data_IF_076970309667
#
_entry.id   IF_076970309667
#
_cell.length_a   1.000
_cell.length_b   1.000
_cell.length_c   1.000
_cell.angle_alpha   90.00
_cell.angle_beta   90.00
_cell.angle_gamma   90.00
#
_symmetry.space_group_name_H-M   'P 1'
#
loop_
_entity.id
_entity.type
_entity.pdbx_description
1 polymer ?
#
# COMPACT_ATOMS: atom_id res chain seq x y z
N UNK A 1 9.67 -7.39 14.32
CA UNK A 1 8.96 -7.65 12.86
C UNK A 1 10.41 -7.15 12.10
N UNK A 2 10.84 -7.33 11.21
CA UNK A 2 11.31 -6.57 9.99
C UNK A 2 11.16 -7.15 8.29
N UNK A 3 10.86 -6.25 7.41
CA UNK A 3 10.20 -7.15 6.15
C UNK A 3 11.81 -7.06 5.31
N UNK A 4 12.11 -7.64 5.16
CA UNK A 4 13.33 -7.57 4.36
C UNK A 4 12.92 -7.16 2.62
N UNK A 5 13.73 -6.62 1.97
CA UNK A 5 13.79 -5.97 0.36
C UNK A 5 13.17 -6.91 -0.61
N UNK A 6 13.38 -8.14 -0.60
CA UNK A 6 12.69 -9.33 -0.95
C UNK A 6 11.35 -10.14 -0.91
N UNK A 7 10.71 -9.93 0.23
CA UNK A 7 9.67 -10.39 0.78
C UNK A 7 8.32 -9.07 0.46
N UNK A 8 9.06 -7.95 0.42
CA UNK A 8 8.13 -6.73 -0.07
C UNK A 8 8.43 -6.29 -1.76
N UNK A 9 9.33 -6.59 -2.25
CA UNK A 9 9.48 -6.80 -3.95
C UNK A 9 8.54 -6.25 -4.20
N UNK A 10 7.40 -7.30 -4.55
CA UNK A 10 6.15 -6.75 -5.42
C UNK A 10 5.44 -5.30 -5.07
N UNK A 11 5.10 -5.23 -3.57
CA UNK A 11 4.76 -3.48 -2.78
C UNK A 11 5.37 -2.53 -3.32
N UNK A 12 6.94 -2.88 -3.41
CA UNK A 12 7.65 -2.00 -3.79
C UNK A 12 7.80 -1.44 -5.19
N UNK A 13 7.51 -2.30 -5.57
CA UNK A 13 7.35 -2.18 -7.49
C UNK A 13 6.05 -1.63 -7.53
N UNK A 14 4.62 -1.67 -7.18
CA UNK A 14 3.29 -1.18 -7.26
C UNK A 14 3.62 0.63 -6.83
N UNK A 15 4.68 0.39 -6.09
CA UNK A 15 4.41 1.71 -5.32
C UNK A 15 5.16 2.62 -6.09
N UNK A 16 6.46 2.42 -6.80
CA UNK A 16 6.82 3.11 -7.93
C UNK A 16 6.30 3.12 -8.76
N UNK A 17 5.05 2.48 -9.63
CA UNK A 17 4.19 2.88 -10.30
C UNK A 17 3.37 3.73 -10.09
N UNK A 18 2.97 3.36 -8.93
CA UNK A 18 2.06 4.79 -8.17
C UNK A 18 2.65 6.24 -7.76
N UNK A 19 3.83 6.30 -7.79
CA UNK A 19 4.36 7.48 -7.49
C UNK A 19 4.99 8.10 -8.77
N UNK A 20 5.11 7.38 -10.07
CA UNK A 20 4.97 7.81 -11.54
C UNK A 20 3.23 8.44 -11.33
N UNK A 21 2.28 7.64 -11.19
CA UNK A 21 0.84 8.19 -11.71
C UNK A 21 0.90 9.28 -10.91
N UNK A 22 0.60 9.65 -9.42
CA UNK A 22 1.05 10.50 -8.53
C UNK A 22 1.67 11.90 -9.10
N UNK A 23 3.04 11.74 -9.24
CA UNK A 23 3.28 12.66 -10.73
C UNK A 23 2.71 13.09 -11.36
N UNK A 24 2.09 12.54 -12.00
CA UNK A 24 1.33 12.81 -13.69
C UNK A 24 -0.05 13.65 -12.77
N UNK A 25 -0.71 13.03 -11.82
CA UNK A 25 -1.65 13.91 -11.42
C UNK A 25 -1.35 15.31 -10.89
N UNK A 26 -0.06 15.70 -9.88
CA UNK A 26 0.27 16.59 -9.46
C UNK A 26 0.45 17.70 -10.75
N UNK A 27 1.07 17.01 -11.99
CA UNK A 27 1.08 17.80 -13.15
C UNK A 27 0.27 18.43 -13.86
N UNK A 28 -0.87 17.17 -13.53
CA UNK A 28 -2.08 17.35 -14.25
C UNK A 28 -3.12 18.84 -13.17
N UNK A 29 -3.01 18.94 -12.14
CA UNK A 29 -3.20 19.97 -10.96
C UNK A 29 -2.61 21.10 -11.36
N UNK A 30 -1.13 21.40 -11.88
CA UNK A 30 -0.06 22.33 -11.81
C UNK A 30 -0.49 23.03 -13.06
N UNK A 31 -1.49 22.42 -14.22
CA UNK A 31 -0.99 22.75 -15.56
C UNK A 31 -2.77 23.02 -15.96
N UNK A 32 -3.74 22.67 -14.85
CA UNK A 32 -4.96 23.51 -14.61
C UNK A 32 -6.17 22.36 -15.26
N UNK A 33 -5.97 21.15 -15.46
CA UNK A 33 -6.60 19.88 -16.41
C UNK A 33 -7.95 20.37 -15.50
N UNK A 34 -9.05 19.60 -16.35
CA UNK A 34 -10.44 19.36 -16.07
C UNK A 34 -9.72 18.03 -14.11
N UNK A 35 -11.48 18.59 -13.50
CA UNK A 35 -11.69 18.34 -12.62
C UNK A 35 -11.92 16.69 -11.97
N UNK A 36 -12.57 16.22 -13.17
CA UNK A 36 -12.97 14.44 -13.34
C UNK A 36 -12.26 14.32 -13.69
N UNK A 37 -11.08 14.54 -14.74
CA UNK A 37 -9.89 13.52 -15.05
C UNK A 37 -9.12 13.52 -14.09
N UNK A 38 -8.38 14.65 -13.61
CA UNK A 38 -8.08 14.69 -12.03
C UNK A 38 -8.20 13.45 -11.19
N UNK A 39 -9.63 13.81 -10.48
CA UNK A 39 -10.21 12.70 -9.29
C UNK A 39 -9.86 11.79 -9.89
N UNK A 40 -10.36 10.93 -11.52
CA UNK A 40 -10.30 9.67 -11.76
C UNK A 40 -8.63 9.02 -11.38
N UNK A 41 -7.65 9.74 -12.06
CA UNK A 41 -6.16 9.43 -11.82
C UNK A 41 -5.86 9.48 -10.22
N UNK A 42 -6.29 10.07 -9.12
CA UNK A 42 -6.47 10.27 -8.72
C UNK A 42 -6.88 9.43 -7.46
N UNK A 43 -7.90 8.93 -7.89
CA UNK A 43 -8.74 7.15 -7.42
C UNK A 43 -7.88 6.43 -8.12
N UNK A 44 -6.90 5.90 -8.71
CA UNK A 44 -6.52 5.13 -9.48
C UNK A 44 -5.54 5.14 -8.60
N UNK A 45 -4.32 5.88 -8.39
CA UNK A 45 -3.28 6.16 -7.37
C UNK A 45 -3.75 5.52 -5.90
N UNK A 46 -4.82 6.03 -5.77
CA UNK A 46 -5.13 5.50 -4.18
C UNK A 46 -4.89 4.21 -4.24
N UNK A 47 -5.98 3.25 -5.33
CA UNK A 47 -6.55 2.17 -4.99
C UNK A 47 -5.18 1.29 -5.68
N UNK A 48 -4.19 1.78 -6.57
CA UNK A 48 -2.95 1.51 -6.54
C UNK A 48 -2.01 1.15 -4.94
N UNK A 49 -2.66 2.05 -4.05
CA UNK A 49 -1.30 2.18 -2.86
C UNK A 49 -2.01 1.86 -1.86
N UNK A 50 -3.46 1.12 -1.79
CA UNK A 50 -4.44 0.34 -1.06
C UNK A 50 -3.68 -0.86 -1.57
N UNK A 51 -3.92 -1.39 -2.76
CA UNK A 51 -3.46 -2.80 -3.13
C UNK A 51 -1.82 -2.90 -2.56
N UNK A 52 -1.00 -2.39 -2.65
CA UNK A 52 0.43 -2.10 -2.35
C UNK A 52 0.35 -2.55 -0.92
N UNK A 53 -0.39 -1.41 0.07
CA UNK A 53 -1.00 -1.50 1.68
C UNK A 53 -1.18 -3.11 1.98
N UNK A 54 -2.24 -3.91 1.24
CA UNK A 54 -2.67 -4.89 1.66
C UNK A 54 -1.45 -5.81 1.19
N UNK A 55 -0.56 -6.40 0.36
CA UNK A 55 0.34 -6.84 -0.28
C UNK A 55 1.85 -7.00 1.06
N UNK A 56 1.75 -5.54 1.34
CA UNK A 56 2.88 -5.55 3.09
C UNK A 56 1.87 -6.06 4.23
N UNK A 57 1.36 -5.66 4.20
CA UNK A 57 0.43 -6.30 5.84
C UNK A 57 0.28 -8.19 5.55
N UNK A 58 -0.74 -8.39 4.38
CA UNK A 58 -0.51 -9.81 4.27
C UNK A 58 1.16 -10.90 4.11
N UNK A 59 2.10 -10.32 3.39
CA UNK A 59 3.41 -10.46 4.00
C UNK A 59 3.95 -10.71 5.13
N UNK A 60 3.60 -9.54 6.01
CA UNK A 60 3.92 -9.12 6.98
C UNK A 60 3.13 -10.38 8.05
N UNK A 61 1.33 -10.64 7.79
CA UNK A 61 0.61 -11.78 8.74
C UNK A 61 1.25 -12.78 8.38
N UNK A 62 1.91 -13.63 7.23
CA UNK A 62 2.29 -14.95 6.94
C UNK A 62 4.00 -14.83 7.55
N UNK A 63 4.79 -13.83 7.72
CA UNK A 63 6.01 -13.59 8.09
C UNK A 63 5.27 -14.21 10.04
N UNK A 64 4.42 -13.71 10.75
CA UNK A 64 3.87 -13.57 12.19
C UNK A 64 3.75 -15.26 12.36
N UNK A 65 3.41 -15.74 11.74
CA UNK A 65 2.89 -17.17 11.43
C UNK A 65 3.51 -17.91 11.36
N UNK A 66 4.78 -17.61 10.65
CA UNK A 66 6.02 -18.65 10.25
C UNK A 66 6.97 -19.05 11.19
N UNK A 67 7.40 -17.40 11.66
CA UNK A 67 8.78 -17.54 12.34
C UNK A 67 8.23 -16.87 14.07
N UNK A 68 6.38 -16.83 14.56
CA UNK A 68 6.65 -16.91 15.95
C UNK A 68 5.76 -17.68 16.52
N UNK A 69 5.77 -18.04 17.18
CA UNK A 69 4.73 -19.26 18.19
C UNK A 69 3.42 -18.43 18.71
N UNK A 70 2.32 -19.67 18.39
CA UNK A 70 1.03 -19.04 18.49
C UNK A 70 0.58 -17.89 20.02
N UNK A 71 1.07 -17.81 20.80
CA UNK A 71 0.77 -16.96 22.22
C UNK A 71 1.55 -15.53 22.07
N UNK A 72 2.04 -15.46 20.66
CA UNK A 72 2.76 -14.01 20.75
C UNK A 72 1.76 -13.07 19.67
N UNK A 73 0.91 -13.45 19.48
CA UNK A 73 0.11 -12.58 18.67
C UNK A 73 -0.90 -11.45 19.45
N UNK A 74 -0.69 -10.76 19.24
CA UNK A 74 -1.79 -9.24 19.68
C UNK A 74 -2.81 -9.36 18.34
N UNK A 75 -3.58 -9.98 18.36
CA UNK A 75 -5.10 -9.79 17.42
C UNK A 75 -5.42 -8.54 17.18
N UNK A 76 -5.68 -7.38 17.89
CA UNK A 76 -5.46 -5.49 18.08
C UNK A 76 -4.80 -5.58 17.01
N UNK A 77 -3.71 -5.68 17.58
CA UNK A 77 -2.37 -4.60 16.54
C UNK A 77 -2.84 -5.53 15.10
N UNK A 78 -2.61 -6.37 14.73
CA UNK A 78 -3.12 -6.96 13.17
C UNK A 78 -4.10 -6.29 12.22
N UNK A 79 -5.58 -6.75 13.46
CA UNK A 79 -6.85 -5.54 12.83
C UNK A 79 -6.66 -4.40 12.74
N UNK A 80 -5.92 -3.72 13.69
CA UNK A 80 -5.41 -2.22 13.44
C UNK A 80 -5.09 -1.75 12.07
N UNK A 81 -3.96 -2.38 11.92
CA UNK A 81 -2.79 -2.54 10.42
C UNK A 81 -4.22 -2.69 9.71
N UNK A 82 -4.82 -3.52 9.44
CA UNK A 82 -5.89 -3.63 8.20
C UNK A 82 -6.51 -2.62 8.20
N UNK A 83 -7.41 -2.21 9.00
CA UNK A 83 -8.27 -1.49 9.48
C UNK A 83 -7.40 0.01 9.11
N UNK A 84 -6.36 0.18 9.20
CA UNK A 84 -5.87 1.26 8.57
C UNK A 84 -5.32 1.18 6.80
N UNK A 85 -5.91 0.27 6.44
CA UNK A 85 -5.85 0.49 4.85
C UNK A 85 -7.53 0.23 4.33
N UNK A 86 -8.48 0.60 5.24
CA UNK A 86 -9.97 0.68 4.90
C UNK A 86 -10.35 1.80 4.42
#
# INVERSE_FOLDING_TARGET
MKLTPEEVKPATTRLKRAAGQLNAVIRMLEEGHECDEAVTQLAAVAKAIDRAGYLVVSTGMKKCFTEESPDVYDEKKLEKMFLSLA
#
